data_IF_657584315034
#
_entry.id   IF_657584315034
#
_cell.length_a   1.000
_cell.length_b   1.000
_cell.length_c   1.000
_cell.angle_alpha   90.00
_cell.angle_beta   90.00
_cell.angle_gamma   90.00
#
_symmetry.space_group_name_H-M   'P 1'
#
loop_
_entity.id
_entity.type
_entity.pdbx_description
1 polymer ?
#
# COMPACT_ATOMS: atom_id res chain seq x y z
N UNK A 1 -37.34 3.81 -9.07
CA UNK A 1 -36.98 2.43 -8.26
C UNK A 1 -36.14 3.15 -7.92
N UNK A 2 -36.15 3.19 -6.50
CA UNK A 2 -34.36 3.50 -5.86
C UNK A 2 -34.31 2.17 -6.25
N UNK A 3 -32.98 1.49 -6.75
CA UNK A 3 -32.16 0.00 -6.90
C UNK A 3 -31.57 0.62 -5.54
N UNK A 4 -31.35 -1.01 -4.79
CA UNK A 4 -30.88 -0.91 -3.17
C UNK A 4 -29.71 -1.82 -3.66
N UNK A 5 -28.60 -0.59 -4.03
CA UNK A 5 -27.41 -1.33 -4.39
C UNK A 5 -27.01 -1.90 -3.45
N UNK A 6 -26.61 -1.80 -2.22
CA UNK A 6 -26.25 -2.81 -1.13
C UNK A 6 -26.63 -3.92 -1.01
N UNK A 7 -28.37 -4.34 -1.67
CA UNK A 7 -28.59 -5.29 -0.97
C UNK A 7 -28.20 -6.57 -2.27
N UNK A 8 -28.08 -5.75 -3.65
CA UNK A 8 -27.93 -6.12 -5.19
C UNK A 8 -26.16 -6.47 -5.14
N UNK A 9 -25.38 -5.83 -4.22
CA UNK A 9 -23.59 -6.05 -4.21
C UNK A 9 -23.56 -7.35 -3.15
N UNK A 10 -24.04 -7.29 -1.82
CA UNK A 10 -23.87 -8.12 -0.93
C UNK A 10 -24.38 -9.60 -1.47
N UNK A 11 -25.05 -9.41 -2.25
CA UNK A 11 -25.67 -11.03 -2.54
C UNK A 11 -24.89 -11.38 -4.09
N UNK A 12 -24.28 -10.47 -5.07
CA UNK A 12 -23.53 -10.75 -5.89
C UNK A 12 -22.16 -11.11 -5.13
N UNK A 13 -21.54 -11.10 -4.64
CA UNK A 13 -20.02 -10.92 -4.06
C UNK A 13 -19.94 -11.49 -2.37
N UNK A 14 -21.64 -12.33 -1.73
CA UNK A 14 -21.56 -12.28 -0.73
C UNK A 14 -20.97 -11.54 0.50
N UNK A 15 -21.05 -10.47 0.38
CA UNK A 15 -20.73 -9.58 1.38
C UNK A 15 -21.58 -9.83 2.69
N UNK A 16 -20.99 -9.17 3.81
CA UNK A 16 -21.59 -8.64 5.27
C UNK A 16 -21.37 -7.34 5.13
N UNK A 17 -21.99 -6.11 4.55
CA UNK A 17 -22.11 -5.13 4.68
C UNK A 17 -22.34 -4.44 6.28
N UNK A 18 -21.72 -3.65 6.48
CA UNK A 18 -21.95 -2.70 7.36
C UNK A 18 -22.42 -1.72 7.08
N UNK A 19 -23.68 -0.98 8.35
CA UNK A 19 -24.17 -0.33 8.16
C UNK A 19 -24.26 1.11 7.59
N UNK A 20 -22.60 1.57 7.55
CA UNK A 20 -21.98 2.86 6.99
C UNK A 20 -21.40 2.35 5.42
N UNK A 21 -21.40 1.05 5.17
CA UNK A 21 -21.10 0.46 3.70
C UNK A 21 -22.71 0.69 2.84
N UNK A 22 -23.86 0.06 3.94
CA UNK A 22 -25.23 0.45 2.90
C UNK A 22 -25.39 1.38 2.53
N UNK A 23 -24.96 2.34 3.80
CA UNK A 23 -25.96 3.71 3.18
C UNK A 23 -24.98 4.38 2.65
N UNK A 24 -23.72 4.01 2.45
CA UNK A 24 -22.94 4.44 0.75
C UNK A 24 -23.32 3.93 -0.17
N UNK A 25 -23.66 2.55 -0.64
CA UNK A 25 -24.28 2.02 -1.75
C UNK A 25 -25.08 2.51 -1.92
N UNK A 26 -26.60 3.10 -1.14
CA UNK A 26 -27.37 3.25 -1.48
C UNK A 26 -27.96 5.00 -1.77
N UNK A 27 -26.60 5.25 -1.08
CA UNK A 27 -26.59 7.09 -1.03
C UNK A 27 -26.48 7.79 -2.45
N UNK A 28 -26.98 8.97 -2.29
CA UNK A 28 -26.68 9.86 -3.49
C UNK A 28 -25.48 10.56 -3.30
N UNK A 29 -24.37 10.48 -4.04
CA UNK A 29 -23.44 10.63 -3.63
C UNK A 29 -22.98 12.22 -4.43
N UNK A 30 -24.06 12.60 -5.08
CA UNK A 30 -23.40 13.81 -6.05
C UNK A 30 -24.00 15.06 -5.05
N UNK A 31 -24.90 15.13 -3.80
CA UNK A 31 -25.31 15.96 -3.05
C UNK A 31 -23.38 16.26 -2.06
N UNK A 32 -22.63 15.39 -1.95
CA UNK A 32 -21.12 15.64 -1.19
C UNK A 32 -19.95 16.21 -2.29
N UNK A 33 -19.60 17.37 -1.64
CA UNK A 33 -17.94 17.86 -2.27
C UNK A 33 -16.94 17.06 -2.11
N UNK A 34 -16.67 16.00 -2.24
CA UNK A 34 -15.09 15.16 -2.63
C UNK A 34 -14.28 16.44 -2.97
N UNK A 35 -14.11 17.12 -1.90
CA UNK A 35 -12.85 18.16 -2.21
C UNK A 35 -11.40 17.07 -2.29
N UNK A 36 -11.74 15.95 -2.19
CA UNK A 36 -10.62 15.00 -2.44
C UNK A 36 -10.55 14.52 -3.61
N UNK A 37 -9.44 13.62 -3.95
CA UNK A 37 -9.16 13.00 -5.80
C UNK A 37 -10.17 12.11 -5.54
N UNK A 38 -10.72 11.37 -4.74
CA UNK A 38 -11.71 10.06 -4.50
C UNK A 38 -13.27 10.86 -4.90
N UNK A 39 -13.44 11.08 -6.21
CA UNK A 39 -14.86 11.49 -6.49
C UNK A 39 -15.78 10.29 -7.59
N UNK A 40 -14.83 10.13 -8.05
CA UNK A 40 -15.78 8.87 -8.97
C UNK A 40 -16.58 7.68 -8.48
N UNK A 41 -18.16 7.83 -8.16
CA UNK A 41 -18.82 6.81 -8.04
C UNK A 41 -19.28 5.88 -8.54
N UNK A 42 -19.17 6.25 -10.70
CA UNK A 42 -20.23 5.62 -11.44
C UNK A 42 -19.73 4.15 -11.71
N UNK A 43 -18.73 3.98 -10.90
CA UNK A 43 -18.56 2.41 -10.52
C UNK A 43 -19.33 1.80 -9.65
N UNK A 44 -20.54 2.38 -9.08
CA UNK A 44 -21.29 1.27 -8.27
C UNK A 44 -22.50 0.09 -8.91
N UNK A 45 -23.00 0.84 -10.31
CA UNK A 45 -23.54 0.12 -10.96
C UNK A 45 -23.06 -1.04 -11.96
N UNK A 46 -21.69 -0.56 -12.18
CA UNK A 46 -20.79 -1.33 -13.13
C UNK A 46 -20.24 -2.43 -12.40
N UNK A 47 -20.36 -2.31 -11.28
CA UNK A 47 -20.06 -3.81 -10.04
C UNK A 47 -21.35 -4.67 -10.55
N UNK A 48 -22.50 -4.60 -11.14
CA UNK A 48 -23.22 -6.15 -11.18
C UNK A 48 -23.09 -6.15 -12.84
N UNK A 49 -22.12 -5.58 -13.37
CA UNK A 49 -21.54 -6.12 -14.38
C UNK A 49 -21.05 -7.43 -14.50
N UNK A 50 -21.22 -8.39 -15.81
CA UNK A 50 -20.01 -9.75 -15.56
C UNK A 50 -18.97 -9.70 -15.15
N UNK A 51 -18.30 -8.61 -15.69
CA UNK A 51 -16.79 -8.69 -15.35
C UNK A 51 -16.72 -6.92 -15.92
N UNK A 52 -16.46 -6.70 -14.45
CA UNK A 52 -16.61 -4.81 -14.30
C UNK A 52 -15.16 -4.09 -14.75
N UNK A 53 -15.33 -3.31 -15.31
CA UNK A 53 -14.30 -2.53 -16.45
C UNK A 53 -13.62 -1.79 -14.64
N UNK A 54 -14.26 -1.42 -14.20
CA UNK A 54 -12.83 -1.02 -12.55
C UNK A 54 -12.31 -2.62 -11.72
N UNK A 55 -12.12 -3.40 -12.61
CA UNK A 55 -11.36 -4.55 -11.97
C UNK A 55 -10.33 -5.01 -13.02
N UNK A 56 -8.81 -4.72 -12.27
CA UNK A 56 -7.60 -4.89 -12.75
C UNK A 56 -6.57 -5.85 -12.92
N UNK A 57 -7.38 -6.89 -12.79
CA UNK A 57 -6.38 -8.51 -12.52
C UNK A 57 -4.95 -8.33 -13.00
N UNK A 58 -4.47 -8.75 -11.92
CA UNK A 58 -2.70 -8.59 -12.05
C UNK A 58 -2.51 -7.71 -11.19
N UNK A 59 -2.91 -6.59 -11.04
CA UNK A 59 -2.68 -5.19 -10.58
C UNK A 59 -3.30 -5.15 -9.08
N UNK A 60 -4.30 -5.14 -8.63
CA UNK A 60 -5.18 -5.26 -7.78
C UNK A 60 -5.23 -6.42 -7.20
N UNK A 61 -5.55 -6.58 -5.66
CA UNK A 61 -5.33 -7.44 -4.91
C UNK A 61 -6.72 -8.37 -4.92
N UNK A 62 -6.49 -9.69 -5.09
CA UNK A 62 -7.48 -10.71 -6.03
C UNK A 62 -9.12 -10.85 -4.97
N UNK A 63 -8.66 -10.33 -3.60
CA UNK A 63 -9.64 -10.57 -2.57
C UNK A 63 -9.89 -8.50 -2.08
N UNK A 64 -10.33 -7.83 -3.32
CA UNK A 64 -10.77 -6.51 -3.46
C UNK A 64 -11.90 -6.20 -4.06
N UNK A 65 -12.79 -4.81 -3.82
CA UNK A 65 -13.92 -4.19 -4.68
C UNK A 65 -13.42 -3.07 -5.07
N UNK A 66 -13.19 -2.66 -6.15
CA UNK A 66 -12.94 -0.82 -5.93
C UNK A 66 -14.44 0.03 -6.07
N UNK A 67 -14.73 0.85 -4.97
CA UNK A 67 -15.64 1.14 -4.99
C UNK A 67 -15.85 3.07 -4.85
N UNK A 68 -14.37 3.57 -5.69
CA UNK A 68 -14.54 4.96 -5.72
C UNK A 68 -12.58 4.89 -6.42
N UNK A 69 -13.35 5.95 -7.03
CA UNK A 69 -12.56 6.02 -8.20
C UNK A 69 -11.81 7.92 -8.25
N UNK A 70 -10.61 8.02 -8.51
CA UNK A 70 -9.99 9.58 -8.86
C UNK A 70 -9.80 9.72 -10.43
N UNK A 71 -9.74 10.87 -10.46
CA UNK A 71 -9.31 11.17 -12.13
C UNK A 71 -8.32 10.67 -12.81
N UNK A 72 -7.63 10.38 -11.94
CA UNK A 72 -5.74 9.44 -12.30
C UNK A 72 -5.88 8.03 -12.39
N UNK A 73 -7.01 7.53 -12.46
CA UNK A 73 -7.20 6.01 -12.29
C UNK A 73 -6.77 5.37 -11.56
N UNK A 74 -6.68 5.54 -10.26
CA UNK A 74 -6.52 4.67 -8.71
C UNK A 74 -7.91 4.94 -8.58
N UNK A 75 -8.14 3.83 -7.34
CA UNK A 75 -9.24 4.01 -6.74
C UNK A 75 -8.97 3.06 -5.04
N UNK A 76 -10.35 3.79 -4.59
CA UNK A 76 -10.32 3.05 -3.05
C UNK A 76 -11.08 2.02 -3.42
N UNK A 77 -10.89 0.87 -2.81
CA UNK A 77 -10.79 -0.72 -2.37
C UNK A 77 -11.32 -1.26 -1.62
N UNK A 78 -12.14 -2.10 -1.45
CA UNK A 78 -12.71 -2.50 -0.05
C UNK A 78 -12.03 -3.76 -0.62
N UNK A 79 -10.94 -4.10 0.83
CA UNK A 79 -10.53 -5.50 1.01
C UNK A 79 -11.52 -6.06 1.95
N UNK A 80 -11.66 -7.71 1.69
CA UNK A 80 -12.60 -8.49 2.25
C UNK A 80 -11.74 -9.66 2.61
N UNK A 81 -11.95 -9.78 4.17
CA UNK A 81 -11.48 -10.61 4.81
C UNK A 81 -12.22 -11.63 5.08
N UNK A 82 -12.35 -13.14 5.25
CA UNK A 82 -12.87 -14.24 5.38
C UNK A 82 -14.39 -14.36 5.79
N UNK A 83 -14.40 -13.84 6.53
CA UNK A 83 -16.10 -13.71 6.91
C UNK A 83 -16.84 -13.13 6.08
N UNK A 84 -16.34 -12.27 5.14
CA UNK A 84 -16.94 -11.55 4.26
C UNK A 84 -17.76 -10.38 4.20
N UNK A 85 -16.55 -9.59 5.43
CA UNK A 85 -16.80 -8.28 5.81
C UNK A 85 -15.62 -7.66 5.38
N UNK A 86 -15.90 -6.26 5.00
CA UNK A 86 -14.88 -6.02 5.02
C UNK A 86 -13.96 -5.63 6.07
N UNK A 87 -12.61 -5.60 5.94
CA UNK A 87 -11.60 -5.60 6.94
C UNK A 87 -10.82 -4.05 7.00
N UNK A 88 -10.95 -3.42 5.73
CA UNK A 88 -9.98 -2.56 5.31
C UNK A 88 -10.13 -1.87 4.21
N UNK A 89 -10.28 -0.83 3.77
CA UNK A 89 -10.37 0.05 2.97
C UNK A 89 -8.68 0.47 2.42
N UNK A 90 -8.22 0.20 0.97
CA UNK A 90 -6.93 0.51 0.14
C UNK A 90 -7.14 1.30 -0.34
N UNK A 91 -6.49 1.96 -0.37
CA UNK A 91 -6.04 2.92 -2.04
C UNK A 91 -4.99 2.01 -2.96
N UNK A 92 -5.72 1.85 -3.77
CA UNK A 92 -4.57 1.15 -4.84
C UNK A 92 -4.48 2.39 -6.22
N UNK A 93 -3.52 2.04 -6.67
CA UNK A 93 -2.47 3.13 -7.50
C UNK A 93 -2.39 2.05 -8.72
N UNK A 94 -2.85 2.72 -9.92
CA UNK A 94 -2.78 2.24 -11.18
C UNK A 94 -1.44 2.12 -11.62
N UNK A 95 -0.65 3.13 -11.56
CA UNK A 95 0.79 3.82 -11.99
C UNK A 95 1.91 2.08 -11.26
N UNK A 96 1.46 1.16 -11.11
CA UNK A 96 2.11 0.18 -10.19
C UNK A 96 1.99 -1.18 -9.86
N UNK A 97 0.18 -0.92 -9.24
CA UNK A 97 -0.56 -1.77 -8.55
C UNK A 97 -0.30 -1.90 -6.78
N UNK A 98 0.28 -0.79 -6.34
CA UNK A 98 0.55 -0.57 -5.08
C UNK A 98 -0.75 -0.34 -4.30
N UNK A 99 -0.92 -0.71 -2.78
CA UNK A 99 -1.55 -0.43 -2.12
C UNK A 99 -1.29 0.38 -1.41
N UNK A 100 -1.82 1.32 -0.20
CA UNK A 100 -1.88 1.42 0.61
C UNK A 100 -2.91 1.34 1.69
N UNK A 101 -3.23 0.72 2.95
CA UNK A 101 -4.24 0.43 4.04
C UNK A 101 -5.10 2.40 4.43
N UNK A 102 -5.84 2.74 4.15
CA UNK A 102 -6.43 3.88 4.10
C UNK A 102 -7.13 4.10 5.57
N UNK A 103 -7.83 2.70 6.35
CA UNK A 103 -9.02 2.66 7.39
C UNK A 103 -9.65 1.31 7.47
N UNK A 104 -10.04 1.07 8.63
CA UNK A 104 -10.48 -0.66 8.70
C UNK A 104 -12.09 -0.13 7.79
N UNK A 105 -12.56 1.15 7.92
CA UNK A 105 -13.90 1.38 8.03
C UNK A 105 -13.68 2.49 6.12
N UNK A 106 -15.01 2.76 5.54
CA UNK A 106 -15.03 3.60 5.19
C UNK A 106 -15.03 5.04 5.37
N UNK A 107 -15.68 5.06 6.55
CA UNK A 107 -15.42 6.43 6.69
C UNK A 107 -14.31 7.15 7.44
N UNK A 108 -13.31 5.92 8.13
CA UNK A 108 -11.81 5.98 8.67
C UNK A 108 -11.16 6.45 7.33
N UNK A 109 -11.53 6.11 5.77
CA UNK A 109 -10.61 6.10 5.04
C UNK A 109 -10.57 7.43 4.11
N UNK A 110 -12.07 7.71 4.03
CA UNK A 110 -12.49 9.24 3.62
C UNK A 110 -11.84 10.24 4.77
N UNK A 111 -11.75 10.53 5.71
CA UNK A 111 -11.03 11.04 6.56
C UNK A 111 -9.85 11.50 6.16
N UNK A 112 -9.11 9.75 6.07
CA UNK A 112 -7.61 10.40 6.00
C UNK A 112 -7.47 10.44 4.31
N UNK A 113 -8.40 10.58 3.44
CA UNK A 113 -8.28 11.15 2.15
C UNK A 113 -8.50 12.64 2.43
N UNK A 114 -9.28 13.27 3.28
CA UNK A 114 -9.49 14.25 2.86
C UNK A 114 -8.50 15.19 3.67
N UNK A 115 -7.36 14.14 4.87
CA UNK A 115 -6.51 14.91 5.42
C UNK A 115 -5.24 15.07 3.86
N UNK A 116 -5.37 14.32 3.59
CA UNK A 116 -4.32 13.91 2.41
C UNK A 116 -4.31 15.38 1.39
N UNK A 117 -5.75 15.74 0.73
CA UNK A 117 -6.19 16.25 0.08
C UNK A 117 -5.80 17.74 0.55
N UNK A 118 -5.50 18.10 1.67
CA UNK A 118 -5.60 19.48 2.01
C UNK A 118 -4.03 19.58 2.61
N UNK A 119 -3.26 18.86 2.23
CA UNK A 119 -1.55 18.07 3.15
C UNK A 119 -0.84 19.27 1.86
N UNK A 120 0.23 20.23 2.17
CA UNK A 120 1.18 20.82 1.70
C UNK A 120 2.13 20.20 0.40
N UNK A 121 1.93 18.56 0.80
CA UNK A 121 2.98 17.97 0.32
C UNK A 121 2.58 17.19 -1.04
N UNK A 122 1.04 17.21 -0.62
CA UNK A 122 0.10 16.70 -2.04
C UNK A 122 -0.59 18.09 -2.98
N UNK A 123 -1.00 19.13 -2.50
CA UNK A 123 -1.13 20.18 -3.23
C UNK A 123 0.28 20.76 -4.27
N UNK A 124 0.83 19.96 -4.57
CA UNK A 124 1.59 19.83 -5.88
C UNK A 124 1.47 19.25 -6.93
N UNK A 125 0.74 18.21 -6.74
CA UNK A 125 -0.12 17.63 -8.27
C UNK A 125 -1.29 17.54 -9.07
N UNK A 126 -2.51 18.78 -8.38
CA UNK A 126 -3.47 19.41 -9.01
C UNK A 126 -4.19 20.39 -8.51
N UNK A 127 -4.47 21.14 -9.62
CA UNK A 127 -5.56 22.72 -8.95
C UNK A 127 -6.25 21.55 -8.04
N UNK A 128 -6.71 22.21 -6.81
CA UNK A 128 -7.90 22.27 -5.87
C UNK A 128 -9.00 22.46 -6.56
N UNK A 129 -9.75 21.64 -7.15
CA UNK A 129 -11.66 21.53 -7.25
C UNK A 129 -11.99 23.02 -6.54
N UNK A 130 -12.59 23.97 -6.90
CA UNK A 130 -13.43 24.81 -6.47
C UNK A 130 -14.22 24.13 -5.78
N UNK A 131 -14.66 24.79 -4.38
CA UNK A 131 -15.46 23.51 -3.77
C UNK A 131 -16.83 24.32 -4.25
N UNK A 132 -17.40 22.89 -4.52
CA UNK A 132 -18.70 23.35 -4.86
C UNK A 132 -19.93 24.39 -3.71
N UNK A 133 -20.27 25.14 -3.75
CA UNK A 133 -20.95 25.91 -2.67
C UNK A 133 -22.45 25.27 -2.41
N UNK A 134 -23.21 24.19 -3.49
CA UNK A 134 -24.47 23.91 -3.02
C UNK A 134 -24.23 22.14 -2.69
N UNK A 135 -23.24 21.94 -2.60
CA UNK A 135 -22.73 20.28 -1.74
C UNK A 135 -22.43 20.82 -0.63
N UNK A 136 -22.84 19.54 -0.14
CA UNK A 136 -22.27 19.12 1.62
C UNK A 136 -20.96 18.82 1.96
N UNK A 137 -20.54 19.16 2.74
CA UNK A 137 -19.08 18.69 3.51
C UNK A 137 -19.14 17.08 3.66
N UNK A 138 -18.09 16.06 3.17
CA UNK A 138 -18.10 15.09 3.26
C UNK A 138 -17.81 14.51 4.46
N UNK A 139 -17.36 15.43 5.31
CA UNK A 139 -17.06 14.96 6.94
C UNK A 139 -18.33 15.26 7.35
N UNK A 140 -19.83 15.97 7.33
CA UNK A 140 -21.01 15.60 7.66
C UNK A 140 -21.41 14.26 7.72
N UNK A 141 -20.96 13.20 6.56
CA UNK A 141 -21.48 12.36 6.77
C UNK A 141 -20.19 11.11 7.28
N UNK A 142 -18.98 11.67 7.50
CA UNK A 142 -17.95 10.58 8.36
C UNK A 142 -18.42 11.02 10.04
N UNK A 143 -18.57 12.15 10.46
CA UNK A 143 -18.44 12.61 12.09
C UNK A 143 -19.46 11.61 12.80
N UNK A 144 -21.18 11.31 12.25
CA UNK A 144 -21.62 10.62 12.69
C UNK A 144 -21.24 9.42 13.27
N UNK A 145 -20.52 8.71 11.84
CA UNK A 145 -20.32 6.92 11.71
C UNK A 145 -18.91 6.78 12.70
N UNK A 146 -18.03 7.98 13.09
CA UNK A 146 -16.90 7.75 13.76
C UNK A 146 -17.28 8.05 15.16
N UNK A 147 -18.79 8.67 15.27
CA UNK A 147 -19.05 8.68 16.44
C UNK A 147 -18.73 10.03 17.16
N UNK A 148 -18.39 11.32 16.66
CA UNK A 148 -17.92 12.59 16.77
C UNK A 148 -18.35 13.69 16.28
N UNK A 149 -18.02 15.24 16.67
CA UNK A 149 -18.61 16.15 16.33
C UNK A 149 -17.30 16.89 15.05
N UNK A 150 -18.14 17.70 13.97
CA UNK A 150 -17.77 18.10 13.12
C UNK A 150 -16.29 18.77 13.44
N UNK A 151 -16.57 19.47 14.58
CA UNK A 151 -15.13 20.37 15.16
C UNK A 151 -13.96 19.54 14.75
N UNK A 152 -14.17 18.15 15.34
CA UNK A 152 -13.01 16.88 15.71
C UNK A 152 -12.25 16.85 14.13
N UNK A 153 -12.99 16.46 13.65
CA UNK A 153 -12.71 15.98 12.22
C UNK A 153 -11.83 17.40 11.27
N UNK A 154 -12.65 18.43 11.67
CA UNK A 154 -12.31 19.89 11.03
C UNK A 154 -10.60 20.51 11.91
N UNK A 155 -10.68 19.72 12.98
CA UNK A 155 -9.32 20.11 13.40
C UNK A 155 -8.19 19.08 13.49
N UNK A 156 -8.54 17.82 13.24
CA UNK A 156 -7.41 16.92 12.34
C UNK A 156 -7.66 17.60 10.67
N UNK A 157 -8.02 17.59 10.35
CA UNK A 157 -7.71 17.92 8.64
C UNK A 157 -7.29 19.13 8.84
N UNK A 158 -7.47 20.27 9.62
CA UNK A 158 -7.23 21.51 9.76
C UNK A 158 -5.34 21.61 10.37
N UNK A 159 -4.73 20.69 10.98
CA UNK A 159 -3.66 20.16 11.40
C UNK A 159 -2.78 19.61 10.09
N UNK A 160 -3.29 18.22 9.00
CA UNK A 160 -2.81 18.20 8.28
C UNK A 160 -3.06 19.39 7.03
N UNK A 161 -3.07 20.70 7.07
CA UNK A 161 -3.42 21.27 5.98
C UNK A 161 -2.22 22.49 6.39
N UNK A 162 -1.98 22.74 7.72
CA UNK A 162 -0.95 23.79 8.42
C UNK A 162 0.22 22.84 8.91
N UNK A 163 0.50 21.20 7.85
CA UNK A 163 1.45 20.85 7.87
C UNK A 163 2.16 19.78 9.55
N UNK A 164 1.25 19.64 9.95
CA UNK A 164 1.33 19.48 11.56
C UNK A 164 0.90 18.00 11.88
N UNK A 165 1.80 17.19 10.54
CA UNK A 165 1.68 15.96 10.63
C UNK A 165 1.80 15.09 11.76
N UNK A 166 2.84 15.25 12.70
CA UNK A 166 2.85 14.56 13.96
C UNK A 166 1.64 14.95 14.68
N UNK A 167 1.25 16.08 14.79
CA UNK A 167 -0.07 16.33 16.03
C UNK A 167 -1.20 15.64 15.56
N UNK A 168 -1.56 15.78 13.65
CA UNK A 168 -2.78 15.23 13.38
C UNK A 168 -2.63 13.71 13.60
N UNK A 169 -1.57 12.62 13.39
CA UNK A 169 -1.32 11.39 13.62
C UNK A 169 -1.33 11.11 14.71
N UNK A 170 -1.02 11.94 15.75
CA UNK A 170 -1.27 11.87 17.76
C UNK A 170 -2.95 11.42 17.18
N UNK A 171 -3.34 12.48 17.03
CA UNK A 171 -5.10 12.54 17.21
C UNK A 171 -5.87 11.43 16.52
N UNK A 172 -5.47 10.99 15.55
CA UNK A 172 -6.29 10.17 14.56
C UNK A 172 -5.74 8.52 15.69
N UNK A 173 -4.28 8.06 16.24
CA UNK A 173 -4.03 7.48 16.99
C UNK A 173 -4.39 7.12 18.35
N UNK A 174 -4.75 8.11 18.87
CA UNK A 174 -5.88 8.24 20.52
C UNK A 174 -7.06 7.64 19.84
N UNK A 175 -7.68 8.03 18.92
CA UNK A 175 -8.88 7.57 18.32
C UNK A 175 -9.42 6.14 17.67
N UNK A 176 -8.23 5.73 17.78
CA UNK A 176 -7.46 4.74 16.63
C UNK A 176 -7.96 4.30 15.19
N UNK A 177 -8.22 5.29 15.01
CA UNK A 177 -8.63 5.62 13.60
C UNK A 177 -7.26 5.89 12.47
N UNK A 178 -7.48 4.99 11.41
CA UNK A 178 -6.14 5.18 10.58
C UNK A 178 -5.16 4.76 10.84
N UNK A 179 -5.15 3.72 11.67
CA UNK A 179 -3.62 3.14 12.37
C UNK A 179 -2.56 2.95 11.91
N UNK A 180 -2.53 2.06 10.81
CA UNK A 180 -1.75 1.78 9.94
C UNK A 180 -0.97 2.94 8.72
N UNK A 181 -1.83 3.82 8.18
CA UNK A 181 -1.50 4.85 7.63
C UNK A 181 -0.86 6.11 8.11
N UNK A 182 -1.24 6.33 9.34
CA UNK A 182 -1.18 7.51 10.53
C UNK A 182 0.40 6.70 10.86
N UNK A 183 0.73 5.64 11.33
CA UNK A 183 2.30 5.03 11.66
C UNK A 183 2.80 5.40 10.93
N UNK A 184 2.96 5.43 9.22
CA UNK A 184 3.38 5.33 8.33
C UNK A 184 3.96 6.93 7.84
N UNK A 185 2.73 7.93 8.28
CA UNK A 185 2.85 8.98 8.38
C UNK A 185 3.88 10.07 9.25
N UNK A 186 4.03 9.12 9.96
CA UNK A 186 5.11 9.49 11.47
C UNK A 186 6.38 9.05 11.13
N UNK A 187 6.28 8.02 10.26
CA UNK A 187 7.39 7.63 9.65
C UNK A 187 8.08 8.52 8.74
N UNK A 188 7.56 8.87 8.18
CA UNK A 188 7.55 10.18 6.86
C UNK A 188 7.95 11.25 7.24
N UNK A 189 7.43 11.53 8.40
CA UNK A 189 8.12 12.99 9.37
C UNK A 189 8.95 12.89 10.17
N UNK A 190 9.17 11.24 10.66
CA UNK A 190 10.55 11.27 11.33
C UNK A 190 11.66 11.08 10.33
N UNK A 191 11.65 10.51 8.57
CA UNK A 191 12.80 10.40 8.13
C UNK A 191 12.84 11.81 7.37
N UNK A 192 11.71 12.86 7.30
CA UNK A 192 11.83 14.08 6.63
C UNK A 192 12.98 15.18 6.61
N UNK A 193 13.76 15.24 5.50
CA UNK A 193 14.75 16.04 5.79
C UNK A 193 14.17 17.23 4.18
N UNK A 194 15.13 18.43 4.57
CA UNK A 194 14.85 19.69 3.34
C UNK A 194 15.50 19.09 1.62
N UNK A 195 16.66 18.23 1.60
CA UNK A 195 16.90 16.95 0.67
C UNK A 195 15.60 16.16 0.18
N UNK A 196 14.67 16.20 0.72
CA UNK A 196 13.82 14.81 0.01
C UNK A 196 13.01 16.30 -0.71
N UNK A 197 12.34 17.36 -0.06
CA UNK A 197 11.62 18.40 -0.69
C UNK A 197 12.13 19.06 -1.95
N UNK A 198 13.65 19.05 -1.93
CA UNK A 198 14.24 19.67 -2.98
C UNK A 198 14.99 18.91 -3.66
N UNK A 199 14.99 17.24 -3.66
CA UNK A 199 15.95 16.80 -4.73
C UNK A 199 15.19 16.28 -6.07
N UNK A 200 15.85 16.44 -7.05
CA UNK A 200 15.63 16.28 -8.47
C UNK A 200 16.42 15.47 -8.83
N UNK A 201 15.94 15.01 -10.38
CA UNK A 201 17.43 14.48 -11.30
C UNK A 201 18.60 15.82 -11.16
N UNK A 202 18.54 17.19 -11.68
CA UNK A 202 18.76 18.31 -11.84
C UNK A 202 19.96 18.43 -10.42
N UNK A 203 19.43 18.11 -9.57
CA UNK A 203 20.46 18.39 -8.70
C UNK A 203 20.90 17.61 -8.33
N UNK A 204 21.01 15.88 -8.43
CA UNK A 204 22.19 14.85 -8.94
C UNK A 204 22.89 15.38 -9.53
N UNK A 205 22.56 15.98 -10.71
CA UNK A 205 23.58 16.32 -12.23
C UNK A 205 24.93 17.52 -11.43
N UNK A 206 24.23 18.42 -10.54
CA UNK A 206 24.77 18.97 -10.15
C UNK A 206 26.14 19.05 -8.93
N UNK A 207 25.38 17.78 -8.39
CA UNK A 207 26.80 17.30 -7.24
C UNK A 207 27.51 16.37 -7.98
N UNK A 208 27.14 15.76 -9.26
CA UNK A 208 27.86 14.93 -10.20
C UNK A 208 27.85 13.28 -9.49
N UNK A 209 26.40 13.16 -9.49
CA UNK A 209 25.83 11.93 -8.75
C UNK A 209 24.86 11.05 -9.39
N UNK A 210 24.59 10.01 -9.69
CA UNK A 210 23.57 9.14 -10.12
C UNK A 210 22.22 9.47 -9.53
N UNK A 211 21.48 9.77 -9.80
CA UNK A 211 19.99 9.37 -9.41
C UNK A 211 19.07 8.29 -9.10
N UNK A 212 19.09 7.53 -9.49
CA UNK A 212 19.45 5.99 -9.30
C UNK A 212 19.72 5.16 -7.98
N UNK A 213 21.02 5.84 -7.87
CA UNK A 213 22.12 5.17 -7.18
C UNK A 213 22.22 5.97 -5.84
N UNK A 214 23.04 7.10 -5.88
CA UNK A 214 23.60 7.65 -4.47
C UNK A 214 22.34 8.58 -4.03
N UNK A 215 21.87 9.66 -5.00
CA UNK A 215 20.81 10.07 -4.83
C UNK A 215 19.54 9.79 -3.74
N UNK A 216 18.90 8.76 -4.63
CA UNK A 216 17.93 8.02 -4.04
C UNK A 216 18.78 7.54 -2.12
N UNK A 217 19.35 6.54 -2.41
CA UNK A 217 20.39 6.51 -0.97
C UNK A 217 20.37 7.34 0.16
N UNK A 218 20.53 8.69 -0.31
CA UNK A 218 20.76 9.71 0.35
C UNK A 218 19.62 10.13 1.08
N UNK A 219 17.91 10.38 -0.08
CA UNK A 219 16.93 10.86 0.59
C UNK A 219 16.72 9.51 1.56
N UNK A 220 16.63 8.25 1.32
CA UNK A 220 16.58 7.48 2.69
C UNK A 220 16.88 7.41 4.04
N UNK A 221 18.27 7.77 3.50
CA UNK A 221 19.45 7.72 4.85
C UNK A 221 19.99 8.58 4.59
N UNK A 222 20.05 9.72 5.37
CA UNK A 222 20.89 11.11 4.91
C UNK A 222 22.23 10.70 5.20
N UNK A 223 22.42 9.66 6.94
CA UNK A 223 23.89 9.45 7.31
C UNK A 223 24.46 8.98 6.31
N UNK A 224 24.47 8.67 5.19
CA UNK A 224 24.76 7.78 4.09
C UNK A 224 25.58 9.04 3.25
N UNK A 225 25.43 10.33 2.82
CA UNK A 225 25.41 11.21 2.89
C UNK A 225 27.04 11.78 2.52
N UNK A 226 28.49 11.61 1.85
CA UNK A 226 29.58 12.01 1.73
C UNK A 226 29.88 13.12 2.61
N UNK A 227 30.89 13.10 3.72
CA UNK A 227 31.04 15.09 4.27
C UNK A 227 31.01 15.99 3.24
N UNK A 228 32.08 15.55 2.16
CA UNK A 228 32.04 17.04 1.43
C UNK A 228 30.97 16.83 0.66
N UNK A 229 29.99 16.30 0.17
CA UNK A 229 28.86 16.55 -0.56
C UNK A 229 27.76 17.34 0.68
N UNK A 230 27.90 16.95 1.80
CA UNK A 230 27.11 17.33 2.94
C UNK A 230 27.03 19.01 2.96
N UNK A 231 28.47 19.47 2.94
CA UNK A 231 28.91 21.01 2.97
C UNK A 231 27.85 21.62 1.57
N UNK A 232 28.59 21.15 0.44
CA UNK A 232 27.72 21.26 -0.81
C UNK A 232 25.95 21.56 -0.94
N UNK A 233 25.65 20.57 -0.54
CA UNK A 233 24.20 20.16 -0.39
C UNK A 233 23.79 21.40 0.63
N UNK A 234 24.42 21.90 1.18
CA UNK A 234 23.76 23.05 2.78
C UNK A 234 24.39 24.12 1.97
N UNK A 235 25.06 24.56 0.99
CA UNK A 235 25.00 25.83 -0.02
C UNK A 235 24.53 25.81 -0.51
N UNK A 236 23.89 24.54 -1.65
CA UNK A 236 22.81 24.54 -2.23
C UNK A 236 21.03 24.36 -1.82
N UNK A 237 21.22 23.74 -0.95
CA UNK A 237 20.14 24.02 -0.13
C UNK A 237 19.68 25.06 1.18
N UNK A 238 20.43 25.87 1.65
CA UNK A 238 20.55 26.69 2.06
C UNK A 238 20.20 26.66 3.97
N UNK A 239 20.04 24.79 4.15
CA UNK A 239 20.01 24.28 5.53
C UNK A 239 21.63 23.97 6.02
N UNK A 240 21.34 24.34 7.21
CA UNK A 240 22.16 23.90 8.08
C UNK A 240 22.35 21.92 7.58
N UNK A 241 23.84 21.53 8.18
CA UNK A 241 23.84 20.41 8.47
C UNK A 241 23.05 18.90 9.32
N UNK A 242 22.58 20.00 9.73
CA UNK A 242 21.78 19.62 11.40
C UNK A 242 20.06 18.93 10.75
N UNK A 243 19.97 20.26 9.54
CA UNK A 243 18.94 19.76 9.09
C UNK A 243 18.83 18.46 8.06
N UNK A 244 19.90 17.91 7.49
CA UNK A 244 19.72 16.33 7.23
C UNK A 244 19.34 15.25 8.55
N UNK A 245 19.30 15.63 9.46
CA UNK A 245 19.29 14.55 10.59
C UNK A 245 17.73 14.00 10.53
N UNK A 246 17.67 12.80 11.09
CA UNK A 246 16.51 11.36 10.60
C UNK A 246 16.45 10.87 11.96
N UNK A 247 15.00 11.02 12.36
CA UNK A 247 14.87 10.14 14.08
C UNK A 247 14.35 8.75 13.39
N UNK A 248 15.56 8.12 13.44
CA UNK A 248 15.52 6.56 12.91
C UNK A 248 14.75 5.49 14.38
N UNK A 249 15.02 5.85 15.55
CA UNK A 249 14.44 5.67 17.02
C UNK A 249 12.89 5.44 16.30
N UNK A 250 11.96 6.56 16.30
CA UNK A 250 10.90 6.96 16.01
C UNK A 250 10.28 5.96 15.10
N UNK A 251 10.90 6.51 13.52
CA UNK A 251 10.65 5.14 12.39
C UNK A 251 10.52 3.94 12.69
N UNK A 252 11.74 3.38 13.58
CA UNK A 252 11.71 2.01 13.87
C UNK A 252 10.26 1.30 14.69
N UNK A 253 10.16 2.42 15.76
CA UNK A 253 9.57 2.54 16.98
C UNK A 253 7.39 1.77 16.20
N UNK A 254 7.23 3.68 15.46
CA UNK A 254 6.18 2.71 14.32
C UNK A 254 6.21 1.78 13.59
N UNK A 255 7.11 1.53 13.09
CA UNK A 255 7.32 0.18 12.07
C UNK A 255 7.12 -1.44 12.61
N UNK A 256 7.77 -0.93 14.10
CA UNK A 256 7.27 -2.29 14.86
C UNK A 256 6.04 -2.37 15.48
N UNK A 257 5.37 -1.19 15.73
CA UNK A 257 4.12 -1.50 16.00
C UNK A 257 3.01 -1.91 14.89
N UNK A 258 3.32 -1.28 13.68
CA UNK A 258 2.59 -2.41 12.35
C UNK A 258 2.96 -3.37 12.09
N UNK A 259 4.27 -3.68 12.75
CA UNK A 259 4.25 -5.05 12.50
C UNK A 259 3.79 -6.20 13.48
N UNK A 260 3.28 -5.63 14.36
CA UNK A 260 2.53 -6.61 15.70
C UNK A 260 1.27 -6.69 15.51
N UNK A 261 0.92 -6.39 14.54
CA UNK A 261 -0.11 -6.89 13.50
C UNK A 261 -0.82 -7.07 12.25
N UNK A 262 0.38 -6.73 11.27
CA UNK A 262 0.27 -6.79 9.92
C UNK A 262 1.94 -7.22 9.55
N UNK A 263 2.16 -8.61 8.94
CA UNK A 263 2.83 -9.35 8.26
C UNK A 263 2.68 -9.18 6.66
N UNK A 264 2.18 -8.11 5.98
CA UNK A 264 1.74 -8.09 4.44
C UNK A 264 2.32 -6.90 4.50
N UNK A 265 2.95 -5.96 5.23
CA UNK A 265 3.47 -4.53 4.72
C UNK A 265 4.81 -4.78 4.57
N UNK A 266 5.51 -4.72 3.54
CA UNK A 266 6.91 -4.98 3.12
C UNK A 266 7.62 -3.77 3.70
N UNK A 267 7.54 -2.46 3.37
CA UNK A 267 7.77 -1.62 4.08
C UNK A 267 8.14 -1.12 5.29
N UNK A 268 6.90 -2.04 6.48
CA UNK A 268 7.34 -1.60 7.94
C UNK A 268 8.42 -2.68 8.10
N UNK A 269 8.72 -3.83 7.40
CA UNK A 269 10.18 -4.47 7.53
C UNK A 269 11.09 -3.91 7.05
N UNK A 270 11.34 -2.82 5.89
CA UNK A 270 12.18 -2.38 5.46
C UNK A 270 12.78 -1.30 6.43
N UNK A 271 12.09 -0.68 6.91
CA UNK A 271 12.36 0.27 8.10
C UNK A 271 13.46 -0.45 9.25
N UNK A 272 12.44 -1.39 9.62
CA UNK A 272 12.80 -2.52 11.37
C UNK A 272 13.86 -2.90 10.72
N UNK A 273 14.46 -3.37 9.43
CA UNK A 273 15.54 -4.11 9.32
C UNK A 273 16.71 -3.03 8.87
N UNK A 274 16.10 -1.96 7.81
CA UNK A 274 17.21 -0.62 8.12
C UNK A 274 17.89 0.05 9.74
N UNK A 275 16.98 0.01 10.21
CA UNK A 275 16.90 0.48 12.05
C UNK A 275 18.01 -0.18 12.65
N UNK A 276 17.48 -1.55 12.13
CA UNK A 276 18.62 -2.92 13.44
C UNK A 276 19.72 -2.28 12.66
N UNK A 277 19.98 -2.81 11.11
CA UNK A 277 21.49 -2.76 10.38
C UNK A 277 22.24 -1.44 11.40
N UNK A 278 21.32 0.22 11.16
CA UNK A 278 22.36 1.03 11.97
C UNK A 278 22.52 0.96 13.13
N UNK A 279 22.04 0.13 13.52
CA UNK A 279 22.34 0.05 15.53
C UNK A 279 23.36 -1.45 15.68
N UNK A 280 24.04 -1.56 14.78
CA UNK A 280 25.02 -2.53 14.10
C UNK A 280 24.09 -3.99 14.86
N UNK A 281 23.00 -3.91 14.41
CA UNK A 281 22.40 -5.38 14.70
C UNK A 281 21.84 -6.39 13.22
N UNK A 282 22.91 -6.56 12.60
CA UNK A 282 22.82 -7.56 11.66
C UNK A 282 21.87 -8.43 11.84
N UNK A 283 21.95 -9.76 12.49
CA UNK A 283 21.31 -10.76 12.90
C UNK A 283 19.76 -10.23 12.99
N UNK A 284 19.64 -9.67 13.60
CA UNK A 284 17.97 -8.77 13.62
C UNK A 284 17.52 -8.18 12.64
N UNK A 285 18.30 -7.44 11.37
CA UNK A 285 18.15 -6.65 10.53
C UNK A 285 17.98 -7.62 9.37
N UNK A 286 19.00 -8.93 9.08
CA UNK A 286 18.27 -10.11 8.38
C UNK A 286 16.94 -10.96 8.55
N UNK A 287 16.54 -11.19 9.93
CA UNK A 287 15.31 -11.60 10.04
C UNK A 287 14.40 -11.03 9.83
N UNK A 288 14.31 -9.16 9.94
CA UNK A 288 13.09 -8.44 9.59
C UNK A 288 13.17 -8.30 7.83
N UNK A 289 14.34 -8.46 7.24
CA UNK A 289 14.37 -8.78 5.75
C UNK A 289 13.81 -9.88 4.76
N UNK A 290 14.16 -10.78 5.84
CA UNK A 290 13.65 -12.31 5.48
C UNK A 290 12.11 -12.58 5.68
N UNK A 291 11.39 -12.09 6.46
CA UNK A 291 9.84 -11.84 6.33
C UNK A 291 9.43 -10.78 5.59
N UNK A 292 10.11 -9.45 5.56
CA UNK A 292 9.79 -8.68 4.28
C UNK A 292 9.95 -9.44 3.00
N UNK A 293 10.99 -10.00 3.07
CA UNK A 293 11.18 -10.67 1.10
C UNK A 293 9.57 -11.73 0.59
N UNK A 294 8.75 -12.09 1.91
CA UNK A 294 7.69 -13.00 1.50
C UNK A 294 6.63 -12.06 1.85
N UNK A 295 6.81 -11.30 1.65
CA UNK A 295 5.43 -10.19 1.54
C UNK A 295 5.12 -9.35 0.00
N UNK A 296 4.17 -8.97 -0.26
CA UNK A 296 3.65 -8.99 -1.64
C UNK A 296 5.05 -7.64 -2.25
N UNK A 297 5.31 -7.76 -3.56
CA UNK A 297 6.50 -6.75 -4.41
C UNK A 297 5.62 -5.35 -4.83
N UNK A 298 4.26 -5.71 -4.21
CA UNK A 298 3.22 -4.19 -3.98
C UNK A 298 3.34 -3.71 -3.13
N UNK A 299 4.18 -3.01 -2.64
CA UNK A 299 4.58 -2.47 -1.23
C UNK A 299 4.04 -0.77 -1.65
N UNK A 300 3.90 0.01 -0.65
CA UNK A 300 3.69 1.77 -0.60
C UNK A 300 4.55 2.24 -1.70
N UNK A 301 4.20 2.82 -2.52
CA UNK A 301 4.93 3.35 -3.47
C UNK A 301 6.17 4.37 -2.87
N UNK A 302 5.51 5.05 -1.94
CA UNK A 302 6.76 6.17 -0.91
C UNK A 302 7.99 5.37 -0.85
N UNK A 303 7.96 4.48 -0.58
CA UNK A 303 9.18 3.54 0.22
C UNK A 303 9.69 3.25 -1.18
N UNK A 304 9.20 2.98 -2.35
CA UNK A 304 9.95 2.53 -3.11
C UNK A 304 10.57 3.58 -3.79
N UNK A 305 9.50 4.83 -3.89
CA UNK A 305 10.32 6.47 -4.38
C UNK A 305 11.39 6.45 -3.48
N UNK A 306 11.53 6.63 -2.30
CA UNK A 306 12.81 6.71 -1.24
C UNK A 306 13.88 5.56 -1.87
N UNK A 307 13.64 4.15 -2.03
CA UNK A 307 14.35 3.37 -1.68
C UNK A 307 14.85 3.41 -3.28
N UNK A 308 14.30 3.34 -4.54
CA UNK A 308 14.38 3.10 -5.72
C UNK A 308 15.95 1.69 -5.90
N UNK A 309 16.33 1.59 -4.75
CA UNK A 309 17.38 0.59 -4.48
C UNK A 309 17.02 -0.84 -5.34
N UNK A 310 15.75 -0.55 -6.17
CA UNK A 310 15.31 -2.45 -6.65
C UNK A 310 15.77 -2.49 -7.82
N UNK A 311 17.31 -3.17 -7.53
CA UNK A 311 18.07 -3.71 -8.72
C UNK A 311 16.44 -4.14 -9.59
N UNK A 312 16.54 -3.94 -11.14
CA UNK A 312 15.83 -4.74 -11.50
C UNK A 312 15.22 -6.35 -11.22
N UNK A 313 16.51 -7.11 -10.73
CA UNK A 313 16.48 -8.48 -11.16
C UNK A 313 15.76 -8.75 -9.75
N UNK A 314 15.90 -7.80 -8.12
CA UNK A 314 15.16 -8.72 -7.11
C UNK A 314 13.61 -7.94 -6.68
N UNK A 315 13.10 -6.90 -7.08
CA UNK A 315 11.93 -6.25 -7.07
C UNK A 315 11.73 -6.13 -5.89
N UNK A 316 12.26 -6.17 -4.59
CA UNK A 316 12.14 -6.25 -3.30
C UNK A 316 13.51 -5.39 -2.75
N UNK A 317 13.09 -4.47 -1.95
CA UNK A 317 14.16 -3.66 -0.77
C UNK A 317 14.63 -4.92 0.06
N UNK A 318 14.23 -5.66 0.46
CA UNK A 318 14.70 -6.19 1.97
C UNK A 318 15.15 -7.58 1.28
N UNK A 319 14.93 -8.07 -0.34
CA UNK A 319 15.99 -8.94 -1.14
C UNK A 319 17.16 -8.28 -1.52
N UNK A 320 17.35 -7.35 -1.57
CA UNK A 320 18.65 -6.09 -2.19
C UNK A 320 19.25 -6.32 -0.71
N UNK A 321 18.85 -5.85 0.00
CA UNK A 321 19.91 -5.27 1.85
C UNK A 321 20.07 -7.23 1.62
N UNK A 322 19.37 -8.39 1.81
CA UNK A 322 19.97 -9.58 2.14
C UNK A 322 20.99 -10.10 1.07
N UNK A 323 21.16 -9.66 -0.20
CA UNK A 323 21.57 -10.29 -0.72
C UNK A 323 23.31 -9.01 -0.77
N UNK A 324 23.34 -8.28 -0.41
CA UNK A 324 24.50 -7.38 0.57
C UNK A 324 24.63 -7.99 1.32
N UNK A 325 24.13 -8.66 2.25
CA UNK A 325 24.46 -9.24 3.77
C UNK A 325 24.66 -11.12 2.99
N UNK A 326 24.50 -11.33 1.59
CA UNK A 326 24.94 -12.79 1.35
C UNK A 326 25.93 -13.61 2.13
N UNK A 327 27.46 -13.52 2.98
CA UNK A 327 28.04 -14.07 3.21
C UNK A 327 27.76 -14.08 4.94
N UNK A 328 27.23 -13.20 5.57
CA UNK A 328 26.90 -13.51 6.51
C UNK A 328 24.97 -14.40 7.42
N UNK A 329 24.55 -14.65 5.79
CA UNK A 329 23.13 -14.97 5.84
C UNK A 329 22.90 -16.63 6.59
N UNK A 330 22.32 -17.17 7.82
CA UNK A 330 22.24 -18.07 8.64
C UNK A 330 21.89 -19.19 7.33
N UNK A 331 22.17 -20.54 7.59
CA UNK A 331 22.35 -21.27 6.44
C UNK A 331 20.61 -21.69 6.24
N UNK A 332 20.21 -21.77 6.44
CA UNK A 332 18.15 -22.04 6.60
C UNK A 332 17.88 -21.06 5.39
N UNK A 333 18.14 -19.18 5.49
CA UNK A 333 17.97 -18.51 5.23
C UNK A 333 18.96 -18.84 3.29
N UNK A 334 19.92 -18.94 3.47
CA UNK A 334 21.12 -19.46 2.22
C UNK A 334 20.74 -20.07 1.67
N UNK A 335 20.53 -21.49 2.06
CA UNK A 335 19.74 -22.38 1.70
C UNK A 335 18.50 -22.87 1.08
N UNK A 336 17.32 -22.00 1.73
CA UNK A 336 16.15 -21.77 0.64
C UNK A 336 15.87 -21.63 -0.74
N UNK A 337 14.70 -22.34 -1.02
CA UNK A 337 14.54 -22.13 -2.39
C UNK A 337 14.10 -20.82 -3.13
N UNK A 338 13.17 -20.48 -2.12
CA UNK A 338 12.88 -18.80 -2.27
C UNK A 338 13.86 -18.04 -2.72
N UNK A 339 14.55 -18.20 -1.75
CA UNK A 339 15.70 -16.97 -1.89
C UNK A 339 16.43 -17.59 -3.07
N UNK A 340 16.92 -18.61 -3.36
CA UNK A 340 17.28 -18.81 -4.70
C UNK A 340 16.87 -18.43 -5.64
N UNK A 341 15.62 -18.35 -5.89
CA UNK A 341 14.96 -17.96 -6.74
C UNK A 341 14.96 -16.31 -7.13
N UNK A 342 15.23 -15.84 -5.95
CA UNK A 342 14.67 -14.36 -5.73
C UNK A 342 16.32 -13.51 -6.09
N UNK A 343 17.30 -14.21 -5.69
CA UNK A 343 18.29 -14.15 -6.37
C UNK A 343 19.15 -14.32 -7.67
N UNK A 344 18.41 -15.23 -8.43
CA UNK A 344 18.42 -15.91 -9.84
C UNK A 344 18.91 -14.31 -11.11
N UNK A 345 19.95 -14.41 -11.58
CA UNK A 345 20.73 -13.58 -12.60
C UNK A 345 19.72 -13.12 -13.64
N UNK A 346 18.92 -14.26 -13.92
CA UNK A 346 18.07 -14.23 -15.32
C UNK A 346 16.62 -13.81 -14.96
N UNK A 347 16.41 -12.45 -15.59
CA UNK A 347 15.04 -11.96 -15.02
C UNK A 347 13.38 -12.21 -15.28
N UNK A 348 13.74 -13.49 -17.06
CA UNK A 348 12.48 -13.79 -16.63
C UNK A 348 12.45 -15.02 -16.22
N UNK A 349 13.65 -15.79 -15.53
CA UNK A 349 13.61 -17.11 -15.03
C UNK A 349 13.16 -16.38 -13.28
N UNK A 350 13.43 -15.62 -13.34
CA UNK A 350 13.30 -15.39 -11.89
C UNK A 350 11.77 -15.20 -11.41
N UNK A 351 11.64 -14.65 -12.24
CA UNK A 351 9.66 -14.77 -11.81
C UNK A 351 9.29 -15.89 -11.97
N UNK A 352 9.36 -16.80 -12.95
CA UNK A 352 8.76 -17.91 -12.92
C UNK A 352 9.13 -18.86 -11.75
N UNK A 353 10.94 -18.83 -11.52
CA UNK A 353 10.87 -19.54 -10.08
C UNK A 353 9.95 -19.15 -8.74
N UNK A 354 9.80 -17.78 -8.33
CA UNK A 354 9.47 -17.28 -7.49
C UNK A 354 8.05 -18.35 -7.63
N UNK A 355 7.28 -17.90 -8.80
CA UNK A 355 6.04 -18.47 -9.10
C UNK A 355 6.04 -19.80 -8.49
N UNK A 356 6.65 -20.53 -9.24
CA UNK A 356 6.74 -21.97 -9.05
C UNK A 356 7.30 -22.53 -7.82
N UNK A 357 7.98 -21.82 -7.15
CA UNK A 357 8.03 -22.07 -5.38
C UNK A 357 6.57 -21.74 -4.70
N UNK A 358 5.95 -20.55 -4.85
CA UNK A 358 4.35 -20.73 -4.32
C UNK A 358 3.58 -21.74 -4.77
N UNK A 359 3.27 -21.93 -6.05
CA UNK A 359 2.48 -23.02 -6.64
C UNK A 359 2.96 -24.50 -5.94
N UNK A 360 4.27 -24.44 -5.83
CA UNK A 360 4.59 -25.92 -5.34
C UNK A 360 4.47 -26.33 -3.85
N UNK A 361 4.35 -24.90 -3.18
CA UNK A 361 4.19 -25.06 -1.68
C UNK A 361 2.21 -24.93 -2.05
N UNK A 362 1.70 -24.28 -2.06
CA UNK A 362 -0.21 -24.50 -2.43
C UNK A 362 -0.67 -25.69 -2.56
N UNK A 363 0.01 -26.80 -3.60
CA UNK A 363 -0.09 -28.17 -4.20
C UNK A 363 0.68 -29.30 -2.90
N UNK A 364 1.16 -28.82 -2.26
CA UNK A 364 1.61 -29.95 -1.02
C UNK A 364 0.31 -30.42 -0.17
N UNK A 365 0.69 -31.76 -0.22
CA UNK A 365 -0.41 -32.55 0.53
C UNK A 365 -0.80 -32.41 2.09
N UNK A 366 -1.80 -32.12 2.22
CA UNK A 366 -1.81 -32.15 3.52
C UNK A 366 -2.25 -30.98 3.94
N UNK A 367 -1.90 -30.04 3.47
CA UNK A 367 -2.18 -28.42 3.99
C UNK A 367 -3.72 -27.95 3.77
N UNK A 368 -4.09 -27.12 4.87
CA UNK A 368 -5.57 -26.50 4.74
C UNK A 368 -5.66 -26.01 3.76
N UNK A 369 -7.62 -25.64 2.95
CA UNK A 369 -7.55 -24.99 2.23
C UNK A 369 -7.42 -23.60 2.57
N UNK A 370 -7.46 -22.85 3.69
CA UNK A 370 -7.06 -21.10 3.89
C UNK A 370 -5.38 -21.37 3.62
N UNK A 371 -4.31 -22.46 4.09
CA UNK A 371 -3.11 -22.54 3.52
C UNK A 371 -2.59 -22.32 2.14
N UNK A 372 -3.74 -23.10 1.37
CA UNK A 372 -3.93 -22.89 -0.15
C UNK A 372 -3.62 -22.27 -0.76
N UNK A 373 -5.22 -21.16 -0.40
CA UNK A 373 -5.38 -19.90 -0.76
C UNK A 373 -4.17 -18.56 -0.27
N UNK A 374 -3.64 -18.63 0.69
CA UNK A 374 -3.21 -17.67 0.72
C UNK A 374 -1.30 -17.67 0.03
N UNK A 375 -0.90 -19.06 -0.09
CA UNK A 375 0.08 -19.29 -0.99
C UNK A 375 -0.15 -19.10 -2.15
N UNK A 376 -1.29 -19.54 -3.24
CA UNK A 376 -1.96 -19.17 -4.61
C UNK A 376 -1.97 -17.63 -4.10
N UNK A 377 -2.27 -16.62 -2.96
CA UNK A 377 -2.08 -15.28 -3.17
C UNK A 377 -1.14 -14.80 -3.07
N UNK A 378 -0.29 -15.50 -2.65
CA UNK A 378 0.83 -14.91 -2.91
C UNK A 378 2.01 -15.02 -3.86
N UNK A 379 1.69 -15.82 -4.70
CA UNK A 379 2.32 -16.32 -5.96
C UNK A 379 1.39 -15.69 -6.61
N UNK A 380 -0.05 -15.06 -7.04
CA UNK A 380 -0.80 -14.10 -7.61
C UNK A 380 0.15 -12.74 -7.30
N UNK A 381 0.25 -12.58 -6.71
CA UNK A 381 1.52 -11.14 -6.36
C UNK A 381 2.61 -11.18 -6.72
N UNK A 382 2.82 -12.07 -7.33
CA UNK A 382 4.28 -12.42 -7.91
C UNK A 382 4.17 -12.45 -9.37
N UNK A 383 3.45 -13.02 -10.04
CA UNK A 383 3.22 -12.98 -11.13
C UNK A 383 2.76 -11.70 -11.97
N UNK A 384 1.32 -11.46 -11.41
CA UNK A 384 1.45 -10.11 -11.77
C UNK A 384 0.48 -10.27 -13.28
N UNK A 385 0.11 -9.60 -14.03
CA UNK A 385 -0.68 -9.30 -14.89
C UNK A 385 0.65 -9.74 -16.24
N UNK A 386 1.91 -10.21 -16.38
CA UNK A 386 2.59 -10.14 -16.91
C UNK A 386 2.70 -12.01 -17.60
N UNK A 387 2.05 -12.82 -16.83
CA UNK A 387 1.78 -14.16 -17.34
C UNK A 387 0.23 -14.52 -16.91
N UNK A 388 -0.32 -13.82 -18.19
CA UNK A 388 -2.17 -14.04 -18.15
C UNK A 388 -2.63 -15.39 -18.18
N UNK A 389 -1.63 -16.69 -18.63
CA UNK A 389 -2.44 -17.78 -18.53
C UNK A 389 -2.48 -18.76 -17.16
N UNK A 390 -1.23 -18.26 -16.42
CA UNK A 390 -0.55 -18.55 -15.08
C UNK A 390 -1.56 -17.79 -14.38
N UNK A 391 -1.37 -16.53 -14.37
CA UNK A 391 -2.31 -15.63 -13.45
C UNK A 391 -4.20 -15.86 -13.35
N UNK A 392 -4.43 -16.46 -14.91
CA UNK A 392 -6.27 -17.07 -14.68
C UNK A 392 -6.26 -18.60 -14.07
N UNK A 393 -5.10 -19.40 -14.01
CA UNK A 393 -5.05 -20.50 -13.51
C UNK A 393 -5.22 -19.87 -11.96
N UNK A 394 -3.89 -19.64 -11.26
CA UNK A 394 -4.08 -18.70 -9.91
C UNK A 394 -5.14 -18.22 -9.55
N UNK A 395 -6.26 -17.53 -10.27
CA UNK A 395 -7.37 -16.90 -10.12
C UNK A 395 -8.29 -18.07 -9.73
N UNK A 396 -8.20 -18.91 -10.68
CA UNK A 396 -9.05 -20.52 -10.53
C UNK A 396 -8.93 -21.18 -9.00
N UNK A 397 -7.40 -21.59 -8.57
CA UNK A 397 -7.60 -22.11 -7.25
C UNK A 397 -7.67 -21.00 -6.11
N UNK A 398 -7.66 -19.96 -6.22
CA UNK A 398 -8.37 -18.97 -5.26
C UNK A 398 -9.64 -19.19 -4.92
N UNK A 399 -10.37 -18.92 -6.11
CA UNK A 399 -11.38 -19.19 -6.26
C UNK A 399 -12.13 -20.79 -5.40
N UNK A 400 -11.61 -21.78 -5.78
CA UNK A 400 -11.65 -23.15 -5.64
C UNK A 400 -11.34 -22.98 -3.69
N UNK A 401 -10.08 -22.95 -3.27
CA UNK A 401 -9.53 -23.19 -2.35
C UNK A 401 -10.44 -22.39 -1.54
N UNK A 402 -10.75 -20.70 -1.95
CA UNK A 402 -11.64 -20.12 -0.63
C UNK A 402 -13.02 -20.65 -0.49
N UNK A 403 -13.87 -21.00 -1.49
CA UNK A 403 -14.97 -21.61 -1.12
C UNK A 403 -14.81 -23.04 -0.32
N UNK A 404 -13.30 -23.71 -0.49
CA UNK A 404 -13.04 -24.94 0.38
C UNK A 404 -13.47 -24.66 1.68
N UNK A 405 -12.68 -23.11 1.87
CA UNK A 405 -12.07 -22.49 2.92
C UNK A 405 -13.41 -22.20 3.93
N UNK A 406 -14.86 -22.02 3.00
CA UNK A 406 -15.84 -21.46 3.44
C UNK A 406 -15.81 -19.52 3.35
N UNK A 407 -14.85 -19.40 2.71
CA UNK A 407 -14.15 -17.65 2.02
C UNK A 407 -15.33 -17.24 0.80
N UNK A 408 -16.49 -17.66 1.25
CA UNK A 408 -17.54 -17.11 -0.45
C UNK A 408 -17.13 -15.89 -0.64
N UNK A 409 -16.96 -14.81 -0.43
CA UNK A 409 -16.79 -13.95 -0.39
C UNK A 409 -15.33 -13.39 -1.87
N UNK A 410 -14.42 -13.99 -0.54
CA UNK A 410 -13.32 -14.09 -1.90
C UNK A 410 -13.24 -14.74 -2.75
N UNK A 411 -14.13 -16.26 -3.09
CA UNK A 411 -14.03 -17.27 -3.93
C UNK A 411 -14.54 -16.46 -5.29
N UNK A 412 -16.22 -15.52 -4.75
CA UNK A 412 -16.46 -15.00 -5.87
C UNK A 412 -16.30 -13.76 -6.70
N UNK A 413 -15.34 -13.00 -5.41
CA UNK A 413 -14.16 -11.61 -6.20
C UNK A 413 -13.19 -12.04 -7.00
N UNK A 414 -12.51 -13.54 -6.26
CA UNK A 414 -11.61 -13.93 -7.38
C UNK A 414 -12.48 -14.41 -9.04
N UNK A 415 -13.19 -14.94 -8.95
CA UNK A 415 -14.33 -15.21 -10.06
C UNK A 415 -14.59 -14.13 -11.12
N UNK A 416 -14.79 -13.14 -10.09
CA UNK A 416 -14.95 -11.47 -11.06
C UNK A 416 -13.70 -11.32 -11.97
N UNK A 417 -12.28 -11.42 -11.00
CA UNK A 417 -11.27 -11.03 -11.66
C UNK A 417 -10.69 -11.98 -12.75
N UNK A 418 -11.39 -13.35 -12.88
CA UNK A 418 -10.52 -14.01 -13.41
C UNK A 418 -11.65 -13.81 -15.01
N UNK A 419 -13.02 -13.29 -15.06
CA UNK A 419 -14.16 -12.96 -15.95
C UNK A 419 -13.71 -11.61 -16.58
N UNK A 420 -13.21 -11.11 -15.93
CA UNK A 420 -12.65 -9.41 -16.49
C UNK A 420 -11.09 -10.09 -17.30
N UNK A 421 -9.97 -10.99 -16.24
CA UNK A 421 -9.09 -11.36 -17.23
C UNK A 421 -9.55 -11.98 -18.76
N UNK A 422 -10.13 -12.65 -18.75
CA UNK A 422 -10.30 -13.61 -20.40
C UNK A 422 -11.19 -12.60 -21.11
N UNK A 423 -11.91 -11.31 -20.89
CA UNK A 423 -12.19 -10.03 -21.80
C UNK A 423 -11.46 -9.14 -22.21
N UNK A 424 -10.27 -9.29 -21.67
CA UNK A 424 -9.30 -8.31 -22.04
C UNK A 424 -7.98 -8.87 -22.92
N UNK A 425 -7.92 -10.12 -22.63
CA UNK A 425 -7.38 -10.83 -23.78
C UNK A 425 -8.09 -11.91 -24.40
#
# INVERSE_FOLDING_TARGET
>A
MNDCWSEAIAERYSLALSDDLRDWFDGDWNRFDCSSEFCDFSVIPSLMDAAPSCFWPGFMLPDTIPIIGNRFGDWLCLKVGNDGKCCEIVHWYHGGGDYIPFGRTLAEALLYDACQSVSPEHQTWGEVSEKDPSKKNILEWIAPRLGVSMAVLEEIVGLYARGHVVEATDRLLEKGWCTTVAARDRIDAALATPLRRKADPKLAMRLGVTWEKEMNRWLFDTDLIPLDQRERLHEILGSSTDGFAQDWDAAEKEARAVLAHRQDLGWAFDIAGWAALRKNQTATAIDWWWQGVQTSVFSDQSTRFRSHWFDRNFGKFAAQQLHELRELLPNDIAMDPYWSALIATEVGDASQRITAHWIGRASQVGLSAGDCYDDWYRAGWDVGCHQVDLFAMILDQLAQNGRQAGWEAKAKIAKTYQARLAQRF
#
